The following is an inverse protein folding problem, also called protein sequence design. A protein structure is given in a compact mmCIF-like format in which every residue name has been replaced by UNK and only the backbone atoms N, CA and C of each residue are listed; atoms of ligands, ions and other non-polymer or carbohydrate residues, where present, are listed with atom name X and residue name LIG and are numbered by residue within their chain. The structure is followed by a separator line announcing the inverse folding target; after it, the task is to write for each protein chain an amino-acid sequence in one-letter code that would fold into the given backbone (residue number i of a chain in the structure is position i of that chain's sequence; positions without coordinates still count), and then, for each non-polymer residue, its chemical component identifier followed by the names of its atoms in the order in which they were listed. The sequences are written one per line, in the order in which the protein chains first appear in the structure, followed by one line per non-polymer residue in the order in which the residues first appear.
data_IF_364044000468
#
_entry.id   IF_364044000468
#
_cell.length_a   1.000
_cell.length_b   1.000
_cell.length_c   1.000
_cell.angle_alpha   90.00
_cell.angle_beta   90.00
_cell.angle_gamma   90.00
#
_symmetry.space_group_name_H-M   'P 1'
#
loop_
_entity.id
_entity.type
_entity.pdbx_description
1 polymer ?
#
# COMPACT_ATOMS: atom_id res chain seq x y z
N UNK A 1 -3.38 7.18 19.45
CA UNK A 1 -2.34 7.93 18.52
C UNK A 1 -2.07 6.61 17.81
N UNK A 2 -1.92 6.96 16.42
CA UNK A 2 -1.18 5.73 15.51
C UNK A 2 -0.23 5.36 15.89
N UNK A 3 0.48 4.02 16.06
CA UNK A 3 1.29 3.74 16.63
C UNK A 3 2.53 4.39 15.69
N UNK A 4 3.76 4.81 15.91
CA UNK A 4 4.64 5.38 15.01
C UNK A 4 5.49 4.14 14.30
N UNK A 5 5.08 3.90 13.05
CA UNK A 5 6.01 3.01 12.67
C UNK A 5 7.01 2.80 13.09
N UNK A 6 7.21 1.42 13.30
CA UNK A 6 8.92 0.97 13.77
C UNK A 6 9.81 1.78 12.76
N UNK A 7 11.29 1.81 13.12
CA UNK A 7 12.35 2.44 12.83
C UNK A 7 13.00 1.07 11.46
N UNK A 8 12.93 -0.43 12.07
CA UNK A 8 13.25 -0.71 10.79
C UNK A 8 12.19 -1.11 9.58
N UNK A 9 10.92 -0.61 9.86
CA UNK A 9 9.86 -0.80 8.83
C UNK A 9 10.09 0.37 8.13
N UNK A 10 10.87 1.52 8.69
CA UNK A 10 10.30 3.01 7.96
C UNK A 10 12.25 2.57 6.94
N UNK A 11 13.15 2.07 7.57
CA UNK A 11 14.11 1.91 6.96
C UNK A 11 13.74 1.04 5.65
N UNK A 12 12.84 0.04 6.09
CA UNK A 12 12.73 -1.22 4.45
C UNK A 12 12.18 -0.16 3.27
N UNK A 13 10.93 0.09 3.86
CA UNK A 13 10.23 0.95 2.77
C UNK A 13 11.35 1.93 2.34
N UNK A 14 12.06 2.65 2.55
CA UNK A 14 12.89 3.62 2.21
C UNK A 14 13.60 3.20 1.20
N UNK A 15 13.80 1.38 1.29
CA UNK A 15 14.86 0.81 0.35
C UNK A 15 14.48 -0.13 -0.27
N UNK A 16 13.15 0.28 -0.35
CA UNK A 16 12.36 0.04 -1.88
C UNK A 16 11.99 1.36 -2.14
N UNK A 17 11.97 2.44 -2.06
CA UNK A 17 11.21 3.37 -2.46
C UNK A 17 11.50 3.72 -4.33
N UNK A 18 12.88 3.23 -4.50
CA UNK A 18 13.53 3.54 -5.75
C UNK A 18 13.13 1.83 -6.49
N UNK A 19 12.47 1.13 -6.44
CA UNK A 19 12.04 0.29 -7.01
C UNK A 19 10.27 0.38 -7.49
N UNK A 20 9.79 1.07 -6.26
CA UNK A 20 8.37 1.43 -6.25
C UNK A 20 8.51 2.19 -7.26
N UNK A 21 8.63 3.37 -7.36
CA UNK A 21 9.16 5.12 -8.03
C UNK A 21 9.07 4.31 -9.83
N UNK A 22 10.18 3.13 -9.67
CA UNK A 22 10.41 2.21 -11.46
C UNK A 22 9.54 1.43 -11.67
N UNK A 23 8.29 1.00 -10.91
CA UNK A 23 7.50 -0.08 -11.61
C UNK A 23 6.34 0.71 -12.20
N UNK A 24 5.99 -0.26 -13.00
CA UNK A 24 5.06 -0.48 -13.75
C UNK A 24 3.84 0.09 -12.52
N UNK A 25 3.89 -0.56 -12.24
CA UNK A 25 2.21 -0.89 -11.09
C UNK A 25 3.04 -1.29 -9.82
N UNK A 26 2.27 -1.36 -8.77
CA UNK A 26 2.21 -1.70 -7.15
C UNK A 26 1.30 -2.51 -6.61
N UNK A 27 1.59 -3.97 -6.70
CA UNK A 27 0.33 -4.63 -6.02
C UNK A 27 0.53 -4.58 -4.39
N UNK A 28 -0.77 -4.73 -3.73
CA UNK A 28 -0.71 -4.60 -2.42
C UNK A 28 -1.95 -5.40 -2.08
N UNK A 29 -1.78 -5.93 -0.61
CA UNK A 29 -2.56 -6.42 0.24
C UNK A 29 -2.46 -6.13 1.80
N UNK A 30 -3.87 -6.23 2.69
CA UNK A 30 -3.85 -5.72 3.54
C UNK A 30 -3.49 -7.22 4.76
N UNK A 31 -2.35 -7.42 4.71
CA UNK A 31 -1.59 -8.44 5.86
C UNK A 31 -0.37 -7.60 6.34
N UNK A 32 0.06 -6.58 5.38
CA UNK A 32 0.95 -6.04 6.50
C UNK A 32 0.08 -4.29 6.99
N UNK A 33 0.79 -3.86 8.20
CA UNK A 33 0.63 -2.79 9.00
C UNK A 33 -0.20 -1.62 7.56
N UNK A 34 -1.07 -0.77 8.26
CA UNK A 34 -2.10 -0.05 7.04
C UNK A 34 -0.97 1.26 6.76
N UNK A 35 -0.62 1.71 8.00
CA UNK A 35 0.60 2.57 7.68
C UNK A 35 1.40 2.35 6.74
N UNK A 36 1.85 1.41 6.54
CA UNK A 36 2.94 0.88 5.60
C UNK A 36 2.50 0.50 4.26
N UNK A 37 1.69 0.05 4.03
CA UNK A 37 0.35 -0.12 2.61
C UNK A 37 0.07 2.09 2.53
N UNK A 38 -0.42 2.52 3.06
CA UNK A 38 -0.81 3.72 2.93
C UNK A 38 1.04 4.65 2.19
N UNK A 39 2.18 4.29 3.40
CA UNK A 39 2.92 4.78 3.21
C UNK A 39 3.76 4.34 1.29
N UNK A 40 3.49 3.09 1.58
CA UNK A 40 3.66 2.57 -0.20
C UNK A 40 2.75 3.25 -1.51
N UNK A 41 1.64 3.02 -1.28
CA UNK A 41 0.58 3.74 -2.28
C UNK A 41 1.17 5.39 -2.26
N UNK A 42 1.65 5.92 -0.70
CA UNK A 42 2.21 7.32 -1.31
C UNK A 42 3.52 7.62 -2.36
N UNK A 43 4.42 6.39 -2.16
CA UNK A 43 5.07 6.55 -2.50
C UNK A 43 4.62 6.53 -4.60
N UNK A 44 4.28 4.99 -4.48
CA UNK A 44 3.68 4.54 -5.91
C UNK A 44 3.14 5.82 -6.69
N UNK A 45 2.09 7.15 -5.92
CA UNK A 45 1.43 8.17 -6.57
C UNK A 45 2.02 9.17 -7.09
N UNK A 46 3.15 9.26 -5.87
CA UNK A 46 4.19 10.26 -6.38
C UNK A 46 4.82 10.05 -7.52
N UNK A 47 5.21 9.32 -8.00
CA UNK A 47 6.25 8.69 -8.99
C UNK A 47 5.26 8.40 -10.11
N UNK A 48 4.00 8.00 -10.06
CA UNK A 48 3.14 7.81 -11.48
C UNK A 48 3.10 6.30 -11.48
N UNK A 49 3.61 5.14 -10.36
CA UNK A 49 3.45 4.14 -10.54
C UNK A 49 1.54 3.45 -9.81
N UNK A 50 1.04 2.73 -10.91
CA UNK A 50 -0.26 2.25 -10.53
C UNK A 50 0.06 2.01 -9.26
N UNK A 51 -1.01 1.90 -8.54
CA UNK A 51 -1.37 1.17 -7.05
C UNK A 51 -3.05 0.80 -7.61
N UNK A 52 -2.45 -0.85 -7.24
CA UNK A 52 -3.42 -2.20 -7.41
C UNK A 52 -3.42 -2.64 -6.23
N UNK A 53 -4.67 -2.59 -5.31
CA UNK A 53 -5.13 -3.14 -4.05
C UNK A 53 -6.00 -4.36 -4.55
N UNK A 54 -5.40 -5.65 -3.46
CA UNK A 54 -6.37 -6.21 -3.07
C UNK A 54 -7.03 -6.62 -1.62
N UNK A 55 -7.73 -6.50 -1.84
CA UNK A 55 -8.95 -6.07 -0.43
C UNK A 55 -8.52 -6.82 0.62
N UNK A 56 -7.72 -7.65 0.84
CA UNK A 56 -8.05 -8.90 1.61
C UNK A 56 -7.15 -8.77 2.57
N UNK A 57 -6.75 -9.32 3.91
CA UNK A 57 -8.02 -9.75 4.48
C UNK A 57 -9.55 -8.37 4.85
N UNK A 58 -10.59 -8.36 4.71
CA UNK A 58 -11.64 -7.60 4.55
C UNK A 58 -11.33 -6.91 5.64
N UNK A 59 -11.34 -5.31 6.21
CA UNK A 59 -11.09 -4.49 6.80
C UNK A 59 -11.23 -3.26 6.23
N UNK A 60 -12.12 -1.89 6.85
CA UNK A 60 -12.19 -0.57 6.72
C UNK A 60 -10.82 0.11 6.06
N UNK A 61 -11.18 0.40 5.21
CA UNK A 61 -10.23 1.38 4.32
C UNK A 61 -10.29 2.95 4.76
N UNK A 62 -8.58 3.51 4.85
CA UNK A 62 -9.07 4.75 5.10
C UNK A 62 -9.24 5.70 3.43
N UNK A 63 -10.45 7.09 3.75
CA UNK A 63 -10.45 7.41 2.65
C UNK A 63 -8.80 8.01 2.05
N UNK A 64 -8.28 8.12 2.53
CA UNK A 64 -6.59 8.22 2.56
C UNK A 64 -6.11 7.64 1.51
N UNK A 65 -6.03 6.27 2.04
CA UNK A 65 -5.81 4.96 1.01
C UNK A 65 -6.64 4.98 -0.58
N UNK A 66 -7.91 5.09 -0.05
CA UNK A 66 -8.75 5.09 -1.13
C UNK A 66 -8.52 5.89 -2.74
N UNK A 67 -8.49 6.84 -2.06
CA UNK A 67 -7.81 8.11 -3.31
C UNK A 67 -6.23 7.98 -3.79
N UNK A 68 -5.69 7.36 -3.48
CA UNK A 68 -4.43 6.49 -4.39
C UNK A 68 -4.74 5.25 -4.71
N UNK A 69 -5.75 4.85 -4.59
CA UNK A 69 -5.46 3.26 -5.59
C UNK A 69 -6.48 3.80 -6.94
N UNK A 70 -5.55 3.20 -8.04
CA UNK A 70 -6.22 3.17 -8.95
C UNK A 70 -6.70 1.99 -9.39
N UNK A 71 -6.74 1.07 -8.80
CA UNK A 71 -7.66 -0.27 -9.06
C UNK A 71 -7.85 -1.06 -8.10
N UNK A 72 -8.99 -1.84 -7.33
CA UNK A 72 -9.68 -2.82 -6.72
C UNK A 72 -9.47 -3.87 -6.75
N UNK A 73 -8.76 -4.89 -6.90
CA UNK A 73 -9.69 -6.30 -7.37
C UNK A 73 -10.61 -7.37 -6.39
N UNK A 74 -11.22 -7.99 -6.89
CA UNK A 74 -12.00 -8.83 -5.94
C UNK A 74 -11.25 -9.23 -4.89
N UNK A 75 -11.55 -9.52 -4.13
CA UNK A 75 -10.80 -10.11 -2.78
C UNK A 75 -11.27 -11.77 -3.35
N UNK A 76 -10.10 -12.86 -3.03
CA UNK A 76 -10.57 -14.02 -3.85
C UNK A 76 -11.25 -14.90 -2.54
N UNK A 77 -10.71 -14.68 -1.59
CA UNK A 77 -11.35 -15.30 -0.39
C UNK A 77 -13.12 -15.79 -0.71
N UNK A 78 -13.46 -16.09 -2.21
CA UNK A 78 -14.98 -16.60 -1.96
C UNK A 78 -15.10 -17.94 -1.70
N UNK A 79 -15.25 -18.57 -1.00
CA UNK A 79 -16.05 -19.71 -0.16
C UNK A 79 -15.31 -19.99 1.35
#
# INVERSE_FOLDING_TARGET
MPERMPRYRRRWLMRKRERIAQADALLMQLESPLESVLAAAKIAHQHHTTVALNPAPARELPDELLALVDIITPNENGS
#
